data_IF_401094041166
#
_entry.id   IF_401094041166
#
_cell.length_a   1.000
_cell.length_b   1.000
_cell.length_c   1.000
_cell.angle_alpha   90.00
_cell.angle_beta   90.00
_cell.angle_gamma   90.00
#
_symmetry.space_group_name_H-M   'P 1'
#
loop_
_entity.id
_entity.type
_entity.pdbx_description
1 polymer ?
#
# COMPACT_ATOMS: atom_id res chain seq x y z
N UNK A 1 -11.36 -2.84 -2.75
CA UNK A 1 -12.18 -3.49 -1.96
C UNK A 1 -11.73 -3.65 -0.49
N UNK A 2 -12.09 -2.50 0.39
CA UNK A 2 -12.31 -2.91 1.85
C UNK A 2 -11.88 -4.52 1.90
N UNK A 3 -11.20 -4.75 2.86
CA UNK A 3 -10.95 -6.01 3.90
C UNK A 3 -12.28 -6.28 4.48
N UNK A 4 -13.06 -6.96 4.76
CA UNK A 4 -14.61 -7.10 4.85
C UNK A 4 -14.67 -7.14 6.55
N UNK A 5 -13.12 -7.44 7.02
CA UNK A 5 -13.01 -7.80 8.40
C UNK A 5 -11.92 -6.24 9.18
N UNK A 6 -12.35 -5.66 10.04
CA UNK A 6 -12.02 -5.21 11.05
C UNK A 6 -10.20 -5.20 11.58
N UNK A 7 -9.90 -4.70 11.86
CA UNK A 7 -8.55 -4.83 12.20
C UNK A 7 -9.04 -5.69 13.65
N UNK A 8 -9.60 -4.77 14.39
CA UNK A 8 -9.86 -5.67 16.06
C UNK A 8 -10.64 -7.24 15.77
N UNK A 9 -11.33 -7.47 14.54
CA UNK A 9 -11.86 -8.55 14.30
C UNK A 9 -10.88 -9.87 13.98
N UNK A 10 -9.94 -9.26 13.60
CA UNK A 10 -8.70 -10.15 12.85
C UNK A 10 -7.95 -10.33 14.17
N UNK A 11 -7.75 -9.09 15.26
CA UNK A 11 -7.15 -9.59 16.79
C UNK A 11 -7.83 -10.59 17.65
N UNK A 12 -9.41 -10.26 17.59
CA UNK A 12 -10.07 -11.82 17.79
C UNK A 12 -9.70 -12.84 17.49
N UNK A 13 -9.84 -13.34 16.08
CA UNK A 13 -9.71 -14.57 15.70
C UNK A 13 -8.60 -15.18 16.60
N UNK A 14 -7.02 -14.51 16.49
CA UNK A 14 -5.82 -15.02 17.18
C UNK A 14 -6.19 -15.05 18.28
N UNK A 15 -6.98 -14.37 19.01
CA UNK A 15 -7.11 -15.08 20.53
C UNK A 15 -7.70 -15.88 20.87
N UNK A 16 -9.41 -16.35 19.83
CA UNK A 16 -10.21 -17.62 19.71
C UNK A 16 -9.06 -18.70 19.50
N UNK A 17 -7.96 -18.83 18.85
CA UNK A 17 -6.99 -19.92 18.47
C UNK A 17 -6.19 -19.99 19.48
N UNK A 18 -5.26 -18.88 20.65
CA UNK A 18 -4.22 -19.13 21.20
C UNK A 18 -4.97 -19.45 22.70
N UNK A 19 -5.95 -19.04 22.91
CA UNK A 19 -6.49 -18.29 24.18
C UNK A 19 -7.17 -19.48 24.49
N UNK A 20 -8.67 -19.79 23.63
CA UNK A 20 -9.83 -21.09 23.50
C UNK A 20 -9.48 -22.51 22.70
N UNK A 21 -8.39 -21.97 22.10
CA UNK A 21 -7.83 -23.19 21.29
C UNK A 21 -9.10 -23.63 19.98
N UNK A 22 -9.64 -22.48 19.67
CA UNK A 22 -11.15 -23.22 18.66
C UNK A 22 -10.22 -23.27 17.31
N UNK A 23 -10.95 -24.36 16.18
CA UNK A 23 -10.91 -24.70 15.02
C UNK A 23 -11.19 -23.20 14.43
N UNK A 24 -10.56 -23.19 12.78
CA UNK A 24 -10.51 -22.70 11.83
C UNK A 24 -12.02 -22.36 11.42
N UNK A 25 -12.87 -23.34 11.74
CA UNK A 25 -14.40 -23.32 11.10
C UNK A 25 -15.07 -22.42 12.07
N UNK A 26 -14.91 -23.02 13.35
CA UNK A 26 -15.58 -22.14 14.47
C UNK A 26 -15.18 -20.41 14.60
N UNK A 27 -14.27 -20.17 14.33
CA UNK A 27 -13.65 -19.00 13.79
C UNK A 27 -14.25 -18.59 12.84
N UNK A 28 -14.55 -19.01 11.53
CA UNK A 28 -14.91 -18.61 10.77
C UNK A 28 -16.45 -18.09 10.79
N UNK A 29 -17.34 -19.19 11.32
CA UNK A 29 -18.38 -18.97 11.61
C UNK A 29 -18.58 -17.76 12.50
N UNK A 30 -17.63 -17.92 14.01
CA UNK A 30 -18.02 -16.75 14.71
C UNK A 30 -17.64 -15.52 13.71
N UNK A 31 -16.91 -15.26 13.01
CA UNK A 31 -16.46 -13.96 12.40
C UNK A 31 -17.81 -13.42 11.56
N UNK A 32 -18.54 -14.67 10.96
CA UNK A 32 -18.65 -14.15 9.68
C UNK A 32 -17.91 -14.10 8.31
N UNK A 33 -17.08 -14.54 8.45
CA UNK A 33 -15.95 -14.80 7.61
C UNK A 33 -15.77 -16.14 6.72
N UNK A 34 -15.04 -16.37 5.84
CA UNK A 34 -14.16 -17.41 5.36
C UNK A 34 -13.26 -18.05 5.60
N UNK A 35 -12.82 -19.48 6.02
CA UNK A 35 -11.92 -19.97 6.88
C UNK A 35 -10.65 -19.64 6.26
N UNK A 36 -10.45 -19.50 4.90
CA UNK A 36 -9.87 -18.83 4.29
C UNK A 36 -9.24 -17.92 4.79
N UNK A 37 -10.10 -16.61 5.15
CA UNK A 37 -9.38 -15.55 6.14
C UNK A 37 -8.87 -15.78 6.91
N UNK A 38 -9.33 -16.69 8.11
CA UNK A 38 -8.84 -17.07 9.14
C UNK A 38 -7.61 -17.58 9.11
N UNK A 39 -7.74 -18.60 7.82
CA UNK A 39 -6.14 -19.33 7.50
C UNK A 39 -5.29 -18.36 7.32
N UNK A 40 -5.31 -16.98 6.70
CA UNK A 40 -4.59 -16.47 6.16
C UNK A 40 -4.12 -15.22 7.69
N UNK A 41 -4.92 -14.95 8.31
CA UNK A 41 -4.88 -14.21 9.55
C UNK A 41 -3.74 -14.66 10.48
N UNK A 42 -4.07 -16.15 10.72
CA UNK A 42 -3.38 -16.92 11.21
C UNK A 42 -1.89 -17.25 10.72
N UNK A 43 -2.23 -17.56 9.79
CA UNK A 43 -0.64 -17.09 9.06
C UNK A 43 0.45 -16.00 9.53
N UNK A 44 -0.45 -14.91 9.03
CA UNK A 44 0.30 -13.63 8.96
C UNK A 44 0.62 -13.21 10.35
N UNK A 45 -0.44 -13.52 11.71
CA UNK A 45 0.28 -13.58 13.34
C UNK A 45 1.53 -14.48 13.54
N UNK A 46 1.56 -15.67 13.06
CA UNK A 46 2.61 -16.39 13.27
C UNK A 46 3.60 -16.16 12.48
N UNK A 47 4.29 -15.72 11.10
CA UNK A 47 5.03 -15.28 10.53
C UNK A 47 5.74 -14.28 10.75
N UNK A 48 4.60 -13.07 10.98
CA UNK A 48 4.77 -11.73 11.21
C UNK A 48 4.92 -10.61 12.34
N UNK A 49 3.71 -11.59 13.21
CA UNK A 49 3.30 -10.88 14.36
C UNK A 49 2.06 -9.77 14.20
N UNK A 50 1.50 -9.64 13.00
CA UNK A 50 0.93 -8.64 12.46
C UNK A 50 -0.56 -9.48 12.03
N UNK A 51 -1.53 -9.44 12.35
CA UNK A 51 -3.18 -9.83 11.42
C UNK A 51 -3.18 -9.06 10.33
N UNK A 52 -2.61 -7.97 10.20
CA UNK A 52 -2.78 -6.97 8.48
C UNK A 52 -1.29 -7.54 8.15
N UNK A 53 -1.16 -7.64 6.33
CA UNK A 53 -0.11 -7.61 5.92
C UNK A 53 0.99 -6.78 6.13
N UNK A 54 2.24 -6.59 6.94
CA UNK A 54 3.09 -5.96 6.81
C UNK A 54 3.76 -4.69 5.60
N UNK A 55 3.41 -5.76 4.86
CA UNK A 55 4.05 -5.75 3.20
C UNK A 55 3.10 -5.17 2.14
N UNK A 56 2.04 -4.72 2.59
CA UNK A 56 0.61 -4.20 2.01
C UNK A 56 1.46 -2.60 1.48
N UNK A 57 2.07 -2.51 0.40
CA UNK A 57 2.36 -0.86 -0.14
C UNK A 57 0.95 -0.67 -0.95
N UNK A 58 1.11 0.80 -0.29
CA UNK A 58 -0.33 1.37 -1.27
C UNK A 58 0.14 1.02 -3.04
N UNK A 59 -0.98 0.67 -3.25
CA UNK A 59 -1.29 0.98 -5.09
C UNK A 59 -0.22 2.00 -5.60
N UNK A 60 0.55 2.18 -6.67
CA UNK A 60 1.35 2.79 -6.96
C UNK A 60 2.63 3.51 -6.43
N UNK A 61 3.66 3.46 -7.59
CA UNK A 61 4.97 3.93 -6.99
C UNK A 61 4.63 5.50 -6.41
N UNK A 62 5.57 5.97 -5.70
CA UNK A 62 5.32 7.40 -5.25
C UNK A 62 5.85 8.56 -6.61
N UNK A 63 5.13 9.80 -6.50
CA UNK A 63 5.47 10.02 -8.11
C UNK A 63 7.05 11.08 -7.73
N UNK A 64 7.76 10.61 -8.95
CA UNK A 64 8.71 11.85 -9.18
C UNK A 64 9.10 12.93 -9.61
N UNK A 65 7.58 13.38 -9.64
CA UNK A 65 7.60 14.92 -10.02
C UNK A 65 6.27 15.58 -9.28
N UNK A 66 6.20 16.37 -8.37
CA UNK A 66 5.38 17.54 -7.83
C UNK A 66 4.64 18.30 -8.97
N UNK A 67 3.46 18.65 -8.48
CA UNK A 67 2.88 19.88 -9.68
C UNK A 67 3.45 21.12 -9.90
N UNK A 68 4.00 21.10 -9.07
CA UNK A 68 5.36 22.46 -9.37
C UNK A 68 6.42 22.18 -10.91
N UNK A 69 6.97 21.16 -11.08
CA UNK A 69 8.30 20.24 -11.78
C UNK A 69 6.73 20.21 -12.96
N UNK A 70 5.69 20.07 -13.29
CA UNK A 70 4.85 19.56 -14.21
C UNK A 70 4.15 20.72 -15.13
N UNK A 71 4.53 21.90 -14.02
CA UNK A 71 3.60 23.53 -14.95
C UNK A 71 5.37 23.93 -15.55
N UNK A 72 6.32 23.73 -14.90
CA UNK A 72 7.69 23.96 -15.36
C UNK A 72 8.14 23.63 -16.16
N UNK A 73 7.79 22.15 -16.95
CA UNK A 73 7.78 21.38 -17.93
C UNK A 73 7.26 22.01 -18.76
N UNK A 74 5.96 22.25 -18.52
CA UNK A 74 4.46 22.72 -19.78
C UNK A 74 5.32 23.87 -20.50
N UNK A 75 5.74 24.67 -19.54
CA UNK A 75 5.78 26.37 -19.98
C UNK A 75 7.41 25.96 -20.92
N UNK A 76 8.14 25.06 -20.59
CA UNK A 76 9.25 24.73 -21.50
C UNK A 76 8.73 23.77 -22.81
N UNK A 77 8.19 23.14 -22.80
CA UNK A 77 7.53 22.94 -23.79
C UNK A 77 6.71 23.46 -24.45
N UNK A 78 5.79 24.49 -24.18
CA UNK A 78 4.97 25.65 -25.02
C UNK A 78 6.17 26.64 -25.58
N UNK A 79 7.02 27.03 -25.28
CA UNK A 79 8.28 27.97 -25.48
C UNK A 79 9.02 27.47 -26.38
N UNK A 80 9.55 26.28 -26.72
CA UNK A 80 10.63 25.22 -27.81
C UNK A 80 9.90 23.90 -27.53
N UNK A 81 8.85 23.79 -28.22
CA UNK A 81 8.19 22.24 -28.46
C UNK A 81 9.38 21.18 -29.36
N UNK A 82 10.37 21.63 -29.49
CA UNK A 82 11.56 20.62 -30.20
C UNK A 82 12.23 20.17 -29.20
N UNK A 83 12.55 20.40 -27.88
CA UNK A 83 13.64 19.99 -26.77
C UNK A 83 13.55 18.35 -26.91
N UNK A 84 14.39 17.63 -27.44
CA UNK A 84 14.59 16.41 -26.35
C UNK A 84 14.52 16.26 -24.96
N UNK A 85 13.95 15.01 -24.29
CA UNK A 85 13.85 14.43 -23.14
C UNK A 85 15.25 14.69 -22.38
N UNK A 86 16.06 14.44 -22.39
CA UNK A 86 17.11 14.17 -21.98
C UNK A 86 17.63 16.02 -21.65
N UNK A 87 17.29 16.91 -22.62
CA UNK A 87 17.51 18.53 -22.08
C UNK A 87 16.52 18.70 -21.04
N UNK A 88 15.00 18.67 -21.27
CA UNK A 88 14.15 18.63 -20.69
C UNK A 88 14.63 18.14 -19.18
N UNK A 89 15.38 16.44 -18.67
CA UNK A 89 15.49 16.41 -17.78
C UNK A 89 16.88 17.34 -17.11
N UNK A 90 17.97 17.05 -18.05
CA UNK A 90 18.58 18.45 -17.63
C UNK A 90 18.57 19.80 -17.07
N UNK A 91 17.33 20.51 -17.76
CA UNK A 91 16.62 21.34 -16.97
C UNK A 91 16.23 21.83 -15.54
N UNK A 92 15.53 20.85 -15.87
CA UNK A 92 14.67 20.27 -14.48
C UNK A 92 15.71 20.29 -13.54
N UNK A 93 16.44 19.19 -13.62
CA UNK A 93 17.52 18.97 -12.77
C UNK A 93 18.00 20.43 -11.71
N UNK A 94 18.35 21.22 -13.01
CA UNK A 94 19.42 22.54 -12.83
C UNK A 94 18.03 23.42 -12.34
N UNK A 95 16.74 23.53 -12.47
CA UNK A 95 15.78 24.04 -11.73
C UNK A 95 15.76 23.85 -10.17
N UNK A 96 15.76 22.49 -9.96
CA UNK A 96 15.57 21.85 -8.61
C UNK A 96 16.99 22.02 -7.79
N UNK A 97 17.97 22.42 -8.15
CA UNK A 97 19.51 22.70 -7.76
C UNK A 97 20.00 23.76 -6.90
N UNK A 98 18.49 24.44 -7.87
CA UNK A 98 18.83 26.24 -7.61
C UNK A 98 18.34 26.98 -6.35
N UNK A 99 17.23 25.70 -5.91
CA UNK A 99 16.42 26.36 -5.13
C UNK A 99 17.31 25.97 -3.44
#
# INVERSE_FOLDING_TARGET
MAPHTTTEMRERMVVWRSEFGKTDFEIAALAGCSEQTVREVLRLHREYGVVRNPNAQPRGRRRSLATADLNYLSSILDANPCLYLDELQSRLATDRDVD
#
